data_IF_747688407588
#
_entry.id   IF_747688407588
#
_cell.length_a   1.000
_cell.length_b   1.000
_cell.length_c   1.000
_cell.angle_alpha   90.00
_cell.angle_beta   90.00
_cell.angle_gamma   90.00
#
_symmetry.space_group_name_H-M   'P 1'
#
loop_
_entity.id
_entity.type
_entity.pdbx_description
1 polymer ?
#
# COMPACT_ATOMS: atom_id res chain seq x y z
N UNK A 1 -30.77 -102.82 -54.88
CA UNK A 1 -30.82 -102.65 -54.05
C UNK A 1 -30.51 -101.86 -53.20
N UNK A 2 -30.30 -100.71 -51.84
CA UNK A 2 -29.55 -100.16 -51.43
C UNK A 2 -29.48 -100.91 -49.79
N UNK A 3 -28.42 -100.81 -49.09
CA UNK A 3 -28.33 -101.57 -48.14
C UNK A 3 -28.17 -100.71 -47.11
N UNK A 4 -27.19 -99.62 -47.44
CA UNK A 4 -26.52 -98.51 -46.00
C UNK A 4 -25.69 -97.87 -46.11
N UNK A 5 -25.22 -96.98 -45.22
CA UNK A 5 -23.89 -96.52 -44.84
C UNK A 5 -23.31 -96.83 -44.07
N UNK A 6 -21.65 -97.71 -44.08
CA UNK A 6 -21.31 -98.06 -43.38
C UNK A 6 -19.80 -97.55 -43.08
N UNK A 7 -18.97 -97.74 -42.36
CA UNK A 7 -17.52 -97.36 -42.30
C UNK A 7 -16.58 -98.09 -42.89
N UNK A 8 -15.45 -97.75 -42.84
CA UNK A 8 -13.90 -99.23 -42.86
C UNK A 8 -14.24 -99.97 -41.52
N UNK A 9 -14.19 -101.29 -41.96
CA UNK A 9 -14.44 -102.29 -41.05
C UNK A 9 -15.46 -102.59 -40.31
N UNK A 10 -16.38 -101.88 -40.62
CA UNK A 10 -17.76 -102.18 -40.85
C UNK A 10 -18.26 -103.94 -41.46
N UNK A 11 -19.22 -104.62 -40.97
CA UNK A 11 -20.30 -105.77 -41.75
C UNK A 11 -20.47 -105.51 -43.00
N UNK A 12 -20.81 -105.60 -44.09
CA UNK A 12 -22.24 -105.67 -45.12
C UNK A 12 -22.26 -107.23 -44.83
N UNK A 13 -23.96 -106.98 -45.29
CA UNK A 13 -24.39 -108.42 -45.03
C UNK A 13 -25.28 -108.70 -46.22
N UNK A 14 -25.06 -109.71 -47.23
CA UNK A 14 -25.40 -110.08 -48.31
C UNK A 14 -26.16 -110.87 -48.00
N UNK A 15 -27.83 -110.90 -48.84
CA UNK A 15 -28.60 -111.98 -48.35
C UNK A 15 -28.60 -112.14 -50.47
N UNK A 16 -29.22 -113.50 -50.46
CA UNK A 16 -29.94 -113.81 -51.92
C UNK A 16 -30.75 -115.08 -51.57
N UNK A 17 -31.78 -114.86 -51.95
CA UNK A 17 -32.21 -116.27 -52.24
C UNK A 17 -32.96 -116.65 -53.80
N UNK A 18 -33.21 -117.56 -53.56
CA UNK A 18 -33.02 -118.92 -55.33
C UNK A 18 -34.43 -119.80 -55.22
N UNK A 19 -35.20 -119.80 -56.27
CA UNK A 19 -36.19 -120.38 -56.88
C UNK A 19 -36.23 -120.89 -58.24
N UNK A 20 -36.88 -122.24 -58.39
CA UNK A 20 -36.70 -122.09 -59.58
C UNK A 20 -38.01 -121.91 -60.65
N UNK A 21 -37.16 -121.01 -62.14
CA UNK A 21 -38.12 -120.23 -62.53
C UNK A 21 -39.44 -120.69 -62.86
N UNK A 22 -39.71 -121.97 -63.34
CA UNK A 22 -40.81 -122.76 -63.84
C UNK A 22 -41.60 -122.71 -62.71
N UNK A 23 -41.38 -123.14 -61.18
CA UNK A 23 -42.49 -122.67 -60.55
C UNK A 23 -42.85 -122.19 -59.18
N UNK A 24 -41.41 -121.19 -59.06
CA UNK A 24 -41.62 -120.07 -57.95
C UNK A 24 -40.97 -120.86 -56.67
N UNK A 25 -40.88 -122.50 -56.71
CA UNK A 25 -40.61 -123.15 -55.36
C UNK A 25 -38.79 -123.00 -54.82
N UNK A 26 -38.91 -122.47 -54.06
CA UNK A 26 -36.85 -122.77 -53.48
C UNK A 26 -36.48 -123.77 -53.97
N UNK A 27 -35.00 -123.34 -54.32
CA UNK A 27 -34.17 -124.14 -54.81
C UNK A 27 -32.78 -124.10 -54.83
N UNK A 28 -31.75 -125.20 -54.75
CA UNK A 28 -30.36 -125.09 -54.37
C UNK A 28 -29.92 -124.77 -55.79
N UNK A 29 -29.13 -123.44 -56.04
CA UNK A 29 -28.36 -123.32 -57.12
C UNK A 29 -27.29 -124.34 -57.21
N UNK A 30 -26.75 -124.74 -58.38
CA UNK A 30 -25.43 -125.72 -59.02
C UNK A 30 -24.00 -124.74 -58.41
N UNK A 31 -24.17 -123.45 -58.15
CA UNK A 31 -23.15 -122.40 -57.70
C UNK A 31 -23.92 -121.28 -57.28
N UNK A 32 -23.58 -120.40 -56.60
CA UNK A 32 -24.19 -119.41 -56.23
C UNK A 32 -22.77 -118.28 -55.60
N UNK A 33 -22.21 -116.96 -56.42
CA UNK A 33 -21.17 -116.64 -55.69
C UNK A 33 -21.74 -114.87 -55.49
N UNK A 34 -20.69 -114.27 -55.20
CA UNK A 34 -20.97 -112.91 -55.31
C UNK A 34 -19.38 -112.02 -55.34
N UNK A 35 -19.49 -110.94 -56.45
CA UNK A 35 -18.20 -110.27 -56.59
C UNK A 35 -18.72 -108.60 -56.11
N UNK A 36 -17.62 -107.96 -55.46
CA UNK A 36 -17.73 -106.55 -55.31
C UNK A 36 -16.79 -105.54 -56.20
N UNK A 37 -17.69 -104.67 -56.85
CA UNK A 37 -17.00 -103.68 -57.61
C UNK A 37 -17.13 -102.13 -57.04
N UNK A 38 -15.99 -101.47 -57.01
CA UNK A 38 -16.01 -99.89 -56.53
C UNK A 38 -16.61 -99.02 -57.62
N UNK A 39 -17.66 -98.15 -57.08
CA UNK A 39 -18.01 -97.10 -58.04
C UNK A 39 -18.91 -97.33 -59.28
N UNK A 40 -18.47 -96.57 -60.23
CA UNK A 40 -19.05 -97.49 -61.63
C UNK A 40 -17.55 -97.64 -62.19
N UNK A 41 -16.44 -98.81 -61.59
CA UNK A 41 -15.18 -99.03 -62.34
C UNK A 41 -16.10 -100.39 -62.49
N UNK A 42 -15.49 -100.93 -63.63
CA UNK A 42 -15.47 -102.83 -64.12
C UNK A 42 -14.42 -103.39 -63.74
N UNK A 43 -13.51 -103.43 -62.46
CA UNK A 43 -12.93 -103.65 -61.51
C UNK A 43 -12.79 -103.94 -60.68
N UNK A 44 -13.18 -105.64 -60.52
CA UNK A 44 -13.63 -106.04 -59.00
C UNK A 44 -12.68 -105.62 -57.59
N UNK A 45 -13.38 -105.54 -56.61
CA UNK A 45 -12.29 -105.07 -55.25
C UNK A 45 -12.30 -106.44 -54.57
N UNK A 46 -13.12 -107.13 -55.13
CA UNK A 46 -13.71 -108.86 -54.15
C UNK A 46 -13.88 -109.92 -55.49
N UNK A 47 -13.28 -110.28 -55.80
CA UNK A 47 -13.64 -111.23 -56.70
C UNK A 47 -14.51 -112.52 -56.55
N UNK A 48 -15.15 -113.12 -56.75
CA UNK A 48 -16.14 -114.31 -56.98
C UNK A 48 -16.05 -115.26 -55.75
N UNK A 49 -16.76 -114.64 -54.61
CA UNK A 49 -16.57 -115.77 -53.82
C UNK A 49 -17.99 -116.43 -53.64
N UNK A 50 -17.70 -117.83 -52.66
CA UNK A 50 -19.14 -118.22 -52.18
C UNK A 50 -19.65 -118.42 -51.63
N UNK A 51 -21.15 -118.53 -51.26
CA UNK A 51 -21.94 -117.75 -50.67
C UNK A 51 -22.94 -119.12 -50.13
N UNK A 52 -22.96 -119.20 -49.07
CA UNK A 52 -23.17 -120.28 -48.21
C UNK A 52 -24.63 -120.65 -47.52
N UNK A 53 -25.54 -121.48 -48.03
CA UNK A 53 -26.86 -121.78 -47.17
C UNK A 53 -26.65 -121.05 -45.88
N UNK A 54 -27.70 -120.31 -45.36
CA UNK A 54 -27.41 -119.53 -44.00
C UNK A 54 -28.45 -120.62 -42.96
N UNK A 55 -29.35 -121.58 -43.58
CA UNK A 55 -30.13 -122.40 -42.55
C UNK A 55 -30.79 -123.36 -43.33
N UNK A 56 -31.07 -124.09 -42.70
CA UNK A 56 -31.73 -125.27 -43.07
C UNK A 56 -32.73 -125.06 -44.01
N UNK A 57 -33.64 -123.62 -44.36
CA UNK A 57 -34.12 -123.42 -45.65
C UNK A 57 -33.45 -123.63 -46.70
N UNK A 58 -34.06 -124.43 -47.90
CA UNK A 58 -33.81 -124.43 -49.03
C UNK A 58 -33.63 -123.22 -49.67
N UNK A 59 -32.56 -122.63 -50.35
CA UNK A 59 -32.26 -121.22 -51.19
C UNK A 59 -32.55 -119.88 -50.69
N UNK A 60 -31.95 -120.52 -49.42
CA UNK A 60 -31.82 -118.87 -48.64
C UNK A 60 -29.91 -118.50 -48.14
N UNK A 61 -29.59 -117.91 -49.13
CA UNK A 61 -27.73 -117.74 -48.50
C UNK A 61 -27.43 -116.73 -48.15
N UNK A 62 -26.70 -116.25 -46.88
CA UNK A 62 -26.06 -115.08 -46.76
C UNK A 62 -24.31 -115.21 -46.82
N UNK A 63 -23.93 -114.10 -46.67
CA UNK A 63 -22.50 -114.08 -46.44
C UNK A 63 -22.43 -112.81 -45.65
N UNK A 64 -21.12 -112.31 -45.03
CA UNK A 64 -20.94 -111.46 -44.49
C UNK A 64 -19.52 -110.90 -45.13
N UNK A 65 -19.54 -109.63 -45.94
CA UNK A 65 -18.18 -109.28 -46.56
C UNK A 65 -17.55 -108.05 -45.30
N UNK A 66 -16.34 -107.71 -44.93
CA UNK A 66 -15.78 -106.60 -43.77
C UNK A 66 -15.24 -105.75 -45.18
N UNK A 67 -15.63 -104.55 -44.51
CA UNK A 67 -15.57 -103.29 -45.29
C UNK A 67 -14.09 -103.14 -44.94
N UNK A 68 -13.10 -104.05 -45.10
CA UNK A 68 -11.24 -103.10 -44.63
C UNK A 68 -10.67 -102.53 -45.99
N UNK A 69 -10.05 -101.62 -45.61
CA UNK A 69 -9.14 -100.84 -46.70
C UNK A 69 -8.35 -101.57 -47.75
N UNK A 70 -8.05 -102.95 -46.65
CA UNK A 70 -6.99 -104.18 -47.42
C UNK A 70 -7.47 -104.81 -48.53
N UNK A 71 -8.19 -104.70 -48.86
CA UNK A 71 -9.24 -105.58 -49.67
C UNK A 71 -9.96 -104.14 -50.79
N UNK A 72 -9.56 -103.40 -50.82
CA UNK A 72 -10.13 -102.04 -51.46
C UNK A 72 -10.61 -101.20 -51.15
N UNK A 73 -11.61 -101.38 -50.03
CA UNK A 73 -12.48 -100.18 -49.55
C UNK A 73 -12.17 -98.79 -49.24
N UNK A 74 -12.77 -97.77 -49.65
CA UNK A 74 -12.23 -96.55 -49.38
C UNK A 74 -13.26 -95.54 -48.89
N UNK A 75 -13.05 -94.80 -48.02
CA UNK A 75 -14.07 -93.95 -47.45
C UNK A 75 -14.35 -92.86 -48.55
N UNK A 76 -15.62 -92.74 -48.23
CA UNK A 76 -16.46 -91.95 -49.12
C UNK A 76 -16.73 -92.32 -50.40
N UNK A 77 -16.71 -93.58 -51.01
CA UNK A 77 -17.22 -94.66 -52.21
C UNK A 77 -18.52 -95.02 -52.26
N UNK A 78 -19.07 -95.71 -53.17
CA UNK A 78 -20.27 -96.52 -53.63
C UNK A 78 -19.21 -97.93 -54.13
N UNK A 79 -20.01 -99.07 -53.01
CA UNK A 79 -19.86 -100.24 -53.96
C UNK A 79 -21.01 -100.77 -54.27
N UNK A 80 -20.99 -101.39 -55.26
CA UNK A 80 -21.97 -102.94 -55.98
C UNK A 80 -21.68 -104.28 -55.39
N UNK A 81 -21.92 -104.99 -54.99
CA UNK A 81 -21.85 -106.53 -54.80
C UNK A 81 -22.80 -106.68 -55.79
N UNK A 82 -22.51 -107.68 -56.97
CA UNK A 82 -23.34 -108.64 -57.86
C UNK A 82 -23.31 -110.26 -57.52
N UNK A 83 -24.17 -110.94 -57.17
CA UNK A 83 -24.90 -111.80 -56.91
C UNK A 83 -24.92 -112.92 -58.01
N UNK A 84 -24.31 -113.53 -58.58
CA UNK A 84 -24.72 -114.59 -59.49
C UNK A 84 -24.82 -115.77 -59.07
N UNK A 85 -25.85 -116.74 -59.63
CA UNK A 85 -26.38 -118.32 -59.03
C UNK A 85 -26.50 -118.88 -60.33
N UNK A 86 -26.65 -120.14 -60.90
CA UNK A 86 -27.04 -121.23 -61.75
C UNK A 86 -27.78 -121.87 -60.95
N UNK A 87 -29.42 -121.86 -61.14
CA UNK A 87 -30.60 -121.99 -60.54
C UNK A 87 -31.33 -122.65 -61.81
N UNK A 88 -31.71 -123.89 -61.69
CA UNK A 88 -32.03 -125.22 -62.67
C UNK A 88 -31.80 -124.99 -64.01
N UNK A 89 -30.47 -125.01 -64.39
CA UNK A 89 -29.32 -124.43 -65.19
C UNK A 89 -29.97 -123.21 -65.94
N UNK A 90 -30.53 -122.18 -65.07
CA UNK A 90 -30.69 -120.95 -66.09
C UNK A 90 -29.89 -119.87 -64.68
N UNK A 91 -29.10 -119.06 -65.49
CA UNK A 91 -27.99 -118.29 -64.66
C UNK A 91 -29.17 -117.01 -64.15
N UNK A 92 -28.74 -116.84 -63.21
CA UNK A 92 -30.14 -115.79 -62.33
C UNK A 92 -28.46 -114.53 -61.73
N UNK A 93 -29.51 -113.75 -61.41
CA UNK A 93 -28.14 -112.44 -61.08
C UNK A 93 -29.13 -111.42 -60.03
N UNK A 94 -28.81 -110.69 -59.02
CA UNK A 94 -28.99 -109.46 -57.98
C UNK A 94 -28.17 -108.99 -58.01
N UNK A 95 -27.73 -107.61 -57.43
CA UNK A 95 -27.36 -106.15 -57.42
C UNK A 95 -28.15 -105.62 -55.94
N UNK A 96 -26.91 -105.59 -54.88
CA UNK A 96 -26.88 -104.58 -53.91
C UNK A 96 -26.04 -103.27 -54.30
N UNK A 97 -26.10 -102.24 -53.56
CA UNK A 97 -25.23 -101.19 -53.14
C UNK A 97 -25.37 -100.77 -51.65
N UNK A 98 -24.21 -99.97 -51.47
CA UNK A 98 -23.73 -99.35 -50.22
C UNK A 98 -22.86 -98.32 -50.48
N UNK A 99 -22.55 -97.28 -49.26
CA UNK A 99 -21.69 -96.66 -49.21
C UNK A 99 -20.80 -96.41 -48.11
N UNK A 100 -19.33 -96.33 -47.94
CA UNK A 100 -18.43 -96.05 -46.87
C UNK A 100 -18.64 -94.31 -46.54
N UNK A 101 -18.95 -94.84 -45.42
CA UNK A 101 -18.72 -92.96 -44.59
C UNK A 101 -17.18 -92.62 -44.75
N UNK A 102 -17.46 -90.96 -44.85
CA UNK A 102 -15.94 -90.34 -43.91
C UNK A 102 -16.24 -90.45 -42.51
N UNK A 103 -15.57 -91.10 -41.94
CA UNK A 103 -15.37 -90.74 -40.40
C UNK A 103 -14.69 -89.26 -39.83
N UNK A 104 -15.99 -88.66 -38.69
CA UNK A 104 -15.82 -87.41 -38.54
C UNK A 104 -14.12 -87.28 -37.48
N UNK A 105 -13.77 -86.13 -38.21
CA UNK A 105 -12.07 -86.69 -37.91
C UNK A 105 -11.78 -85.78 -36.29
N UNK A 106 -11.69 -86.13 -35.32
CA UNK A 106 -11.66 -85.38 -33.73
C UNK A 106 -10.14 -85.88 -33.68
N UNK A 107 -9.79 -84.25 -33.55
CA UNK A 107 -8.16 -84.51 -33.21
C UNK A 107 -8.40 -85.02 -31.36
N UNK A 108 -7.97 -86.02 -31.17
CA UNK A 108 -7.62 -86.92 -29.79
C UNK A 108 -6.41 -86.51 -29.18
N UNK A 109 -5.23 -86.05 -30.19
CA UNK A 109 -3.56 -86.25 -29.76
C UNK A 109 -2.75 -84.81 -30.43
N UNK A 110 -2.22 -84.34 -29.88
CA UNK A 110 -0.98 -83.55 -30.58
C UNK A 110 0.34 -84.11 -30.41
N UNK A 111 1.24 -84.46 -31.13
CA UNK A 111 2.66 -85.13 -31.05
C UNK A 111 2.62 -86.31 -29.83
N UNK A 112 1.64 -87.35 -29.76
CA UNK A 112 1.63 -88.11 -29.17
C UNK A 112 1.10 -88.16 -27.61
N UNK A 113 0.64 -86.57 -27.38
CA UNK A 113 -0.20 -86.34 -25.96
C UNK A 113 -1.64 -86.05 -26.14
N UNK A 114 -2.31 -86.37 -25.28
CA UNK A 114 -3.44 -86.05 -25.57
C UNK A 114 -4.11 -84.32 -25.42
N UNK A 115 -4.99 -84.04 -26.18
CA UNK A 115 -5.09 -82.81 -26.04
C UNK A 115 -6.06 -82.80 -24.78
N UNK A 116 -5.95 -81.44 -24.13
CA UNK A 116 -6.75 -80.65 -23.58
C UNK A 116 -8.74 -80.86 -23.33
N UNK A 117 -9.15 -81.26 -22.88
CA UNK A 117 -10.64 -81.46 -22.87
C UNK A 117 -11.22 -79.84 -22.91
N UNK A 118 -11.54 -79.23 -23.50
CA UNK A 118 -11.91 -78.17 -24.29
C UNK A 118 -13.21 -77.43 -23.04
N UNK A 119 -13.31 -76.90 -23.00
CA UNK A 119 -14.22 -76.09 -21.45
C UNK A 119 -15.61 -75.77 -21.91
N UNK A 120 -15.14 -75.56 -23.71
CA UNK A 120 -16.14 -74.69 -24.48
C UNK A 120 -16.00 -75.78 -25.70
N UNK A 121 -17.36 -76.82 -25.91
CA UNK A 121 -17.60 -77.44 -27.13
C UNK A 121 -17.25 -76.65 -28.49
N UNK A 122 -16.53 -77.64 -29.54
CA UNK A 122 -15.84 -77.39 -30.51
C UNK A 122 -14.56 -75.66 -30.79
N UNK A 123 -14.26 -75.76 -29.31
CA UNK A 123 -13.15 -74.48 -29.39
C UNK A 123 -11.94 -75.10 -28.55
N UNK A 124 -11.02 -75.26 -29.23
CA UNK A 124 -9.54 -75.83 -29.07
C UNK A 124 -9.23 -74.69 -27.62
N UNK A 125 -8.69 -75.68 -26.96
CA UNK A 125 -7.97 -74.98 -25.37
C UNK A 125 -6.65 -75.41 -25.60
N UNK A 126 -5.57 -74.08 -25.66
CA UNK A 126 -4.28 -74.23 -25.68
C UNK A 126 -3.57 -73.47 -24.44
N UNK A 127 -2.92 -73.85 -23.57
CA UNK A 127 -2.35 -73.15 -22.47
C UNK A 127 -0.75 -72.98 -23.56
N UNK A 128 -1.00 -71.33 -22.52
CA UNK A 128 0.14 -70.24 -23.40
C UNK A 128 1.46 -70.79 -22.24
N UNK A 129 2.18 -71.55 -22.74
CA UNK A 129 3.36 -71.22 -22.03
C UNK A 129 4.69 -70.63 -22.58
N UNK A 130 4.22 -70.05 -23.58
CA UNK A 130 5.30 -69.04 -24.16
C UNK A 130 4.76 -68.10 -25.12
N UNK A 131 5.19 -66.47 -24.88
CA UNK A 131 4.80 -65.70 -26.06
C UNK A 131 6.47 -65.11 -26.28
N UNK A 132 6.08 -65.11 -27.76
CA UNK A 132 8.10 -64.82 -28.57
C UNK A 132 8.45 -65.83 -27.90
N UNK A 133 8.69 -66.94 -27.43
CA UNK A 133 9.58 -67.97 -27.49
C UNK A 133 10.28 -68.02 -26.20
N UNK A 134 9.70 -67.13 -25.25
CA UNK A 134 9.80 -66.91 -23.84
C UNK A 134 8.61 -67.49 -23.03
N UNK A 135 9.37 -68.10 -21.61
CA UNK A 135 8.57 -68.94 -21.12
C UNK A 135 7.35 -68.20 -20.06
N UNK A 136 6.28 -68.59 -20.39
CA UNK A 136 5.29 -67.80 -19.43
C UNK A 136 4.14 -68.55 -18.31
N UNK A 137 5.07 -67.75 -16.73
CA UNK A 137 4.82 -68.53 -15.76
C UNK A 137 4.14 -68.26 -14.70
N UNK A 138 2.85 -67.79 -15.07
CA UNK A 138 2.10 -67.10 -14.27
C UNK A 138 0.78 -67.15 -14.58
N UNK A 139 -0.71 -67.39 -14.06
CA UNK A 139 -2.15 -67.42 -14.38
C UNK A 139 -2.70 -66.01 -14.49
N UNK A 140 -1.38 -65.33 -14.80
CA UNK A 140 -2.27 -63.89 -15.74
C UNK A 140 -0.96 -63.50 -16.21
N UNK A 141 -1.72 -62.80 -17.33
CA UNK A 141 -0.55 -62.22 -18.47
C UNK A 141 -0.07 -60.98 -17.81
N UNK A 142 1.18 -61.10 -17.93
CA UNK A 142 2.04 -59.94 -17.80
C UNK A 142 2.24 -59.21 -18.41
N UNK A 143 0.78 -57.75 -18.04
CA UNK A 143 1.00 -56.49 -18.87
C UNK A 143 2.17 -55.77 -18.57
N UNK A 144 2.90 -55.33 -19.31
CA UNK A 144 3.43 -54.24 -18.85
C UNK A 144 2.93 -52.59 -18.73
N UNK A 145 3.30 -51.33 -18.02
CA UNK A 145 2.25 -50.22 -17.42
C UNK A 145 2.18 -49.41 -18.93
N UNK A 146 3.08 -50.47 -20.00
CA UNK A 146 2.87 -49.58 -21.58
C UNK A 146 1.46 -49.74 -22.10
N UNK A 147 0.95 -50.96 -22.02
CA UNK A 147 -0.57 -51.18 -22.54
C UNK A 147 -1.62 -50.73 -21.78
N UNK A 148 -1.56 -50.02 -20.72
CA UNK A 148 -2.95 -49.30 -20.15
C UNK A 148 -4.16 -48.35 -20.85
N UNK A 149 -3.29 -48.33 -21.71
CA UNK A 149 -4.47 -47.38 -23.22
C UNK A 149 -4.18 -47.45 -24.79
N UNK A 150 -3.73 -48.78 -25.30
CA UNK A 150 -3.62 -48.49 -26.58
C UNK A 150 -2.76 -47.60 -27.47
N UNK A 151 -1.71 -46.97 -26.37
CA UNK A 151 -1.15 -46.07 -27.46
C UNK A 151 0.33 -45.83 -26.88
N UNK A 152 1.16 -45.90 -27.25
CA UNK A 152 2.87 -46.59 -26.64
C UNK A 152 3.31 -44.97 -25.90
N UNK A 153 3.34 -45.69 -24.63
CA UNK A 153 3.62 -44.67 -23.26
C UNK A 153 5.37 -44.31 -23.85
N UNK A 154 5.40 -43.03 -24.20
CA UNK A 154 7.17 -42.83 -24.91
C UNK A 154 7.48 -42.14 -23.29
N UNK A 155 8.18 -42.96 -22.77
CA UNK A 155 8.85 -42.80 -21.39
C UNK A 155 10.14 -43.26 -21.53
N UNK A 156 11.17 -42.67 -20.80
CA UNK A 156 12.75 -42.78 -20.64
C UNK A 156 12.54 -43.32 -19.72
N UNK A 157 12.67 -45.38 -20.03
CA UNK A 157 12.85 -46.16 -18.64
C UNK A 157 13.41 -46.24 -17.42
N UNK A 158 11.56 -46.52 -16.21
CA UNK A 158 11.90 -46.23 -15.05
C UNK A 158 11.16 -45.07 -14.50
N UNK A 159 10.41 -43.97 -15.60
CA UNK A 159 9.85 -42.45 -14.95
C UNK A 159 8.91 -43.07 -14.54
N UNK A 160 8.10 -43.72 -15.20
CA UNK A 160 6.75 -43.80 -14.35
C UNK A 160 6.77 -44.82 -12.84
N UNK A 161 8.04 -45.82 -13.13
CA UNK A 161 7.74 -46.65 -12.01
C UNK A 161 8.50 -46.49 -10.96
N UNK A 162 9.15 -45.43 -11.50
CA UNK A 162 9.88 -44.25 -9.93
C UNK A 162 8.69 -43.22 -9.54
N UNK A 163 7.75 -42.97 -10.15
CA UNK A 163 7.25 -41.43 -10.04
C UNK A 163 5.94 -42.65 -9.39
N UNK A 164 5.73 -43.73 -9.43
CA UNK A 164 4.84 -44.66 -8.87
C UNK A 164 5.09 -45.20 -7.00
N UNK A 165 5.97 -45.69 -7.34
CA UNK A 165 7.29 -45.94 -5.91
C UNK A 165 7.21 -44.52 -4.62
N UNK A 166 7.25 -43.21 -5.64
CA UNK A 166 7.36 -42.24 -4.28
C UNK A 166 5.77 -41.69 -3.86
N UNK A 167 4.81 -42.01 -4.98
CA UNK A 167 3.45 -41.82 -4.16
C UNK A 167 2.58 -42.93 -3.90
N UNK A 168 3.16 -44.41 -3.26
CA UNK A 168 2.55 -45.07 -2.66
C UNK A 168 3.22 -45.44 -1.55
N UNK A 169 4.65 -45.27 -1.11
CA UNK A 169 5.74 -45.62 -0.31
C UNK A 169 5.70 -45.08 0.70
N UNK A 170 4.50 -44.39 1.23
CA UNK A 170 4.33 -43.12 2.44
C UNK A 170 3.64 -43.77 3.64
N UNK A 171 3.95 -44.33 4.41
CA UNK A 171 3.20 -44.70 5.49
C UNK A 171 1.85 -44.05 5.69
N UNK A 172 1.45 -43.03 5.35
CA UNK A 172 0.36 -42.59 5.33
C UNK A 172 -0.02 -41.75 3.87
N UNK A 173 -0.37 -42.21 3.02
CA UNK A 173 -0.85 -41.00 2.31
C UNK A 173 -1.97 -40.14 2.58
N UNK A 174 -2.00 -39.04 2.44
CA UNK A 174 -3.09 -37.99 3.13
C UNK A 174 -3.64 -37.57 1.71
N UNK A 175 -3.63 -37.95 0.57
CA UNK A 175 -4.62 -37.55 -0.79
C UNK A 175 -4.76 -38.89 -1.76
N UNK A 176 -5.51 -38.55 -2.30
CA UNK A 176 -5.55 -39.92 -3.25
C UNK A 176 -5.63 -38.94 -4.92
N UNK A 177 -5.36 -39.82 -5.77
CA UNK A 177 -4.62 -39.23 -7.51
C UNK A 177 -6.27 -38.26 -8.00
N UNK A 178 -7.32 -38.58 -7.00
CA UNK A 178 -8.50 -37.15 -7.53
C UNK A 178 -8.45 -35.74 -7.19
N UNK A 179 -7.61 -35.67 -6.11
CA UNK A 179 -7.07 -34.90 -5.29
C UNK A 179 -5.76 -33.84 -6.24
N UNK A 180 -5.21 -34.67 -7.17
CA UNK A 180 -3.92 -33.67 -8.17
C UNK A 180 -4.93 -33.69 -9.58
N UNK A 181 -6.04 -33.23 -9.69
CA UNK A 181 -6.70 -32.79 -10.95
C UNK A 181 -6.95 -31.75 -11.17
N UNK A 182 -6.40 -30.15 -10.39
CA UNK A 182 -6.73 -29.05 -10.67
C UNK A 182 -5.03 -28.49 -10.50
N UNK A 183 -4.18 -29.34 -10.61
CA UNK A 183 -3.08 -28.33 -10.11
C UNK A 183 -2.11 -28.77 -11.92
N UNK A 184 -2.67 -28.63 -12.92
CA UNK A 184 -1.92 -28.61 -14.43
C UNK A 184 -1.03 -27.67 -14.33
N UNK A 185 -1.21 -26.02 -13.73
CA UNK A 185 0.20 -24.91 -13.52
C UNK A 185 -0.52 -24.53 -12.49
N UNK A 186 0.97 -23.71 -11.94
CA UNK A 186 0.70 -23.36 -10.88
C UNK A 186 0.19 -21.79 -10.86
N UNK A 187 -1.12 -21.51 -11.36
CA UNK A 187 -1.66 -20.57 -11.96
C UNK A 187 -2.95 -20.57 -11.47
N UNK A 188 -3.26 -21.72 -10.49
CA UNK A 188 -4.87 -22.22 -9.90
C UNK A 188 -4.63 -22.38 -8.58
N UNK A 189 -3.96 -22.22 -7.76
CA UNK A 189 -3.76 -22.20 -6.00
C UNK A 189 -4.16 -20.68 -5.97
N UNK A 190 -5.80 -20.57 -6.44
CA UNK A 190 -5.71 -18.71 -6.11
C UNK A 190 -6.23 -18.57 -4.36
N UNK A 191 -6.12 -19.68 -3.61
CA UNK A 191 -5.80 -19.60 -2.39
C UNK A 191 -5.45 -20.70 -1.74
N UNK A 192 -4.33 -20.68 -1.11
CA UNK A 192 -3.05 -21.15 -0.35
C UNK A 192 -3.89 -20.96 0.71
N UNK A 193 -4.87 -21.49 1.51
CA UNK A 193 -5.70 -21.06 3.02
C UNK A 193 -4.20 -21.54 3.95
N UNK A 194 -3.49 -22.39 3.72
CA UNK A 194 -2.19 -22.18 4.46
C UNK A 194 -0.96 -22.10 4.50
N UNK A 195 -1.04 -20.60 5.22
CA UNK A 195 0.41 -19.65 4.81
C UNK A 195 1.18 -20.17 6.29
N UNK A 196 0.91 -21.34 7.18
CA UNK A 196 1.71 -21.29 8.02
C UNK A 196 2.99 -22.29 8.20
N UNK A 197 2.81 -22.48 6.33
CA UNK A 197 4.12 -23.59 5.99
C UNK A 197 5.33 -22.89 5.05
N UNK A 198 4.95 -21.55 4.54
CA UNK A 198 5.95 -20.68 3.39
C UNK A 198 7.13 -20.09 4.68
N UNK A 199 8.06 -21.13 4.03
CA UNK A 199 9.47 -20.23 4.53
C UNK A 199 10.08 -19.53 3.50
N UNK A 200 9.99 -18.11 3.94
CA UNK A 200 10.93 -16.98 2.81
C UNK A 200 12.47 -17.23 3.89
N UNK A 201 13.09 -17.36 3.06
CA UNK A 201 14.81 -17.42 3.39
C UNK A 201 14.85 -15.86 3.98
N UNK A 202 14.94 -16.01 5.25
CA UNK A 202 15.22 -13.82 6.00
C UNK A 202 15.11 -14.48 7.81
N UNK A 203 14.92 -13.42 8.17
CA UNK A 203 14.52 -13.36 9.34
C UNK A 203 13.10 -13.61 9.59
N UNK A 204 12.68 -13.24 8.89
CA UNK A 204 11.11 -13.50 8.70
C UNK A 204 10.88 -14.55 7.97
N UNK A 205 10.45 -15.81 8.89
CA UNK A 205 9.35 -17.17 7.96
C UNK A 205 8.43 -17.08 7.41
N UNK A 206 7.74 -16.08 7.76
CA UNK A 206 6.53 -16.57 6.97
C UNK A 206 6.06 -15.49 6.00
N UNK A 207 5.65 -15.55 4.84
CA UNK A 207 4.51 -14.31 4.32
C UNK A 207 3.62 -13.33 5.36
N UNK A 208 3.10 -14.08 6.25
CA UNK A 208 2.24 -13.31 6.87
C UNK A 208 2.92 -11.62 7.84
N UNK A 209 4.14 -12.50 8.31
CA UNK A 209 5.61 -11.45 8.67
C UNK A 209 6.09 -10.18 7.89
N UNK A 210 5.55 -10.63 6.65
CA UNK A 210 6.01 -9.74 5.85
C UNK A 210 5.03 -8.15 5.50
N UNK A 211 3.30 -8.78 5.88
CA UNK A 211 2.37 -7.65 5.62
C UNK A 211 1.86 -7.36 6.67
N UNK A 212 2.72 -7.78 7.86
CA UNK A 212 1.87 -7.07 9.68
C UNK A 212 2.84 -5.62 9.78
N UNK A 213 2.57 -4.91 8.90
CA UNK A 213 3.21 -3.61 9.10
C UNK A 213 1.67 -2.55 9.29
N UNK A 214 1.74 -3.06 10.51
CA UNK A 214 0.20 -2.27 11.01
C UNK A 214 0.43 -0.77 10.76
N UNK A 215 -0.88 0.47 10.50
CA UNK A 215 -0.37 1.94 10.68
C UNK A 215 -0.11 2.25 12.04
N UNK A 216 -0.42 1.39 13.10
CA UNK A 216 0.16 1.37 14.76
C UNK A 216 1.83 1.42 14.81
N UNK A 217 2.78 0.34 13.99
CA UNK A 217 3.43 -0.11 14.16
C UNK A 217 4.79 1.01 13.15
N UNK A 218 3.62 1.32 12.01
CA UNK A 218 4.70 2.46 11.49
C UNK A 218 4.78 3.89 12.29
N UNK A 219 3.15 3.70 12.94
CA UNK A 219 3.27 5.49 14.01
C UNK A 219 4.44 4.94 15.04
N UNK A 220 4.28 4.07 16.02
CA UNK A 220 5.57 3.80 16.77
C UNK A 220 6.75 4.23 16.24
N UNK A 221 6.82 3.45 14.90
CA UNK A 221 8.63 3.66 14.56
C UNK A 221 8.91 5.17 14.02
N UNK A 222 8.21 5.33 13.46
CA UNK A 222 8.01 6.98 13.07
C UNK A 222 7.98 7.95 14.16
N UNK A 223 7.52 7.77 15.46
CA UNK A 223 7.03 8.81 16.90
C UNK A 223 9.15 8.23 17.47
N UNK A 224 9.10 7.17 17.19
CA UNK A 224 10.35 6.83 17.84
C UNK A 224 11.65 7.18 16.61
N UNK A 225 11.76 7.54 15.85
CA UNK A 225 12.67 8.37 14.90
C UNK A 225 12.77 9.36 14.74
N UNK A 226 11.62 10.11 15.26
CA UNK A 226 11.20 11.46 15.36
C UNK A 226 11.70 12.04 16.97
N UNK A 227 11.84 10.90 17.98
CA UNK A 227 12.34 11.26 19.75
C UNK A 227 13.79 11.25 19.25
N UNK A 228 14.58 10.13 18.28
CA UNK A 228 15.82 10.06 18.40
C UNK A 228 16.78 10.93 17.27
N UNK A 229 15.68 11.72 16.76
CA UNK A 229 16.65 13.09 15.84
C UNK A 229 16.24 14.13 16.97
N UNK A 230 15.79 14.10 18.18
CA UNK A 230 14.71 15.24 19.13
C UNK A 230 14.06 15.85 18.07
N UNK A 231 13.26 15.76 17.15
CA UNK A 231 12.40 16.53 16.48
C UNK A 231 10.83 16.12 17.31
N UNK A 232 10.76 15.26 18.38
CA UNK A 232 9.34 15.29 19.00
C UNK A 232 8.83 16.41 19.37
N UNK A 233 10.30 17.82 19.55
CA UNK A 233 9.77 18.57 20.76
C UNK A 233 9.03 19.91 19.60
N UNK A 234 8.99 19.55 18.44
CA UNK A 234 8.94 20.66 17.69
C UNK A 234 7.56 20.55 17.32
N UNK A 235 7.15 18.90 17.09
CA UNK A 235 5.87 18.68 16.35
C UNK A 235 4.77 18.10 17.08
N UNK A 236 5.04 17.89 18.50
CA UNK A 236 3.91 17.52 19.73
C UNK A 236 2.56 18.16 19.64
N UNK A 237 1.87 18.51 19.85
CA UNK A 237 1.03 19.34 20.44
C UNK A 237 0.71 18.69 22.12
N UNK A 238 0.93 19.28 22.86
CA UNK A 238 1.51 18.85 24.27
C UNK A 238 0.08 19.51 24.52
N UNK A 239 -0.91 18.41 25.03
CA UNK A 239 -2.63 17.69 25.42
C UNK A 239 -2.43 18.41 26.94
N UNK A 240 -1.60 19.26 27.21
CA UNK A 240 -1.59 20.30 28.52
C UNK A 240 -0.40 20.91 29.22
N UNK A 241 -0.86 22.19 29.60
CA UNK A 241 0.40 22.57 30.02
C UNK A 241 1.01 22.46 31.24
N UNK A 242 2.44 22.55 30.98
CA UNK A 242 3.00 23.32 29.88
C UNK A 242 3.05 22.42 28.39
N UNK A 243 2.84 23.54 27.60
CA UNK A 243 2.73 23.19 26.41
C UNK A 243 3.68 22.66 25.53
N UNK A 244 4.59 22.90 26.26
CA UNK A 244 6.12 22.30 25.83
C UNK A 244 7.34 21.92 26.84
N UNK A 245 7.63 20.24 26.24
CA UNK A 245 8.26 19.47 27.59
C UNK A 245 9.47 20.48 27.60
N UNK A 246 9.75 20.43 29.18
CA UNK A 246 10.78 20.92 29.91
C UNK A 246 11.92 20.53 29.78
N UNK A 247 12.88 21.41 29.28
CA UNK A 247 14.55 21.01 28.39
C UNK A 247 14.95 21.04 27.21
N UNK A 248 13.45 21.29 26.05
CA UNK A 248 13.61 21.20 25.18
C UNK A 248 14.93 22.27 24.68
N UNK A 249 14.75 22.41 23.05
CA UNK A 249 15.65 23.87 22.66
C UNK A 249 13.93 24.95 22.57
N UNK A 250 12.84 24.54 22.22
CA UNK A 250 11.90 25.54 22.40
C UNK A 250 11.61 26.00 23.70
N UNK A 251 11.02 25.31 24.81
CA UNK A 251 11.50 25.78 26.05
C UNK A 251 12.46 26.91 26.93
N UNK A 252 13.95 26.39 26.31
CA UNK A 252 14.62 26.92 26.76
C UNK A 252 14.77 28.20 25.98
N UNK A 253 13.96 28.13 25.25
CA UNK A 253 14.23 29.73 23.82
C UNK A 253 13.02 30.23 24.93
N UNK A 254 12.44 30.13 25.04
CA UNK A 254 11.15 30.77 25.49
C UNK A 254 10.69 30.85 27.55
N UNK A 255 11.76 30.30 27.97
CA UNK A 255 12.12 30.13 29.21
C UNK A 255 13.48 29.49 29.70
N UNK A 256 13.99 30.72 30.65
CA UNK A 256 15.15 30.01 31.39
C UNK A 256 15.39 28.76 32.58
N UNK A 257 13.85 28.49 32.60
CA UNK A 257 13.47 27.59 33.52
C UNK A 257 12.95 28.01 35.01
N UNK A 258 13.09 29.64 34.96
CA UNK A 258 12.39 30.06 36.03
C UNK A 258 11.06 31.15 36.11
N UNK A 259 10.51 31.13 34.36
CA UNK A 259 9.17 31.61 34.66
C UNK A 259 8.13 31.20 32.78
N UNK A 260 7.12 30.84 33.70
CA UNK A 260 6.27 30.28 32.75
C UNK A 260 6.24 31.15 30.92
N UNK A 261 6.42 31.16 30.36
CA UNK A 261 6.05 31.78 28.87
C UNK A 261 4.57 32.26 28.82
N UNK A 262 4.00 33.37 29.04
CA UNK A 262 2.66 34.00 28.57
C UNK A 262 3.29 34.89 27.50
N UNK A 263 2.26 34.42 26.57
CA UNK A 263 2.08 34.44 24.87
C UNK A 263 0.92 36.10 24.98
N UNK A 264 1.07 36.84 25.94
CA UNK A 264 0.41 37.73 26.00
C UNK A 264 1.62 38.87 26.51
N UNK A 265 2.93 38.30 26.83
CA UNK A 265 3.54 39.24 27.76
C UNK A 265 4.87 39.21 26.74
N UNK A 266 4.64 38.01 26.39
CA UNK A 266 6.37 37.26 26.04
C UNK A 266 6.80 36.93 24.77
N UNK A 267 5.60 37.18 23.91
CA UNK A 267 5.58 36.45 22.64
C UNK A 267 5.88 38.32 22.29
N UNK A 268 6.57 37.96 20.76
CA UNK A 268 7.47 38.60 19.71
C UNK A 268 6.72 40.04 19.30
N UNK A 269 4.98 39.63 19.31
CA UNK A 269 3.73 40.78 18.91
C UNK A 269 3.62 41.26 20.35
N UNK A 270 3.54 40.69 21.71
CA UNK A 270 3.42 41.25 22.80
C UNK A 270 4.31 42.15 23.05
N UNK A 271 6.05 41.79 23.25
CA UNK A 271 6.68 42.84 23.16
C UNK A 271 7.28 43.96 21.91
N UNK A 272 6.18 44.13 21.13
CA UNK A 272 6.35 44.95 20.02
C UNK A 272 5.61 45.68 20.68
N UNK A 273 3.86 45.22 21.01
CA UNK A 273 2.86 46.07 21.22
C UNK A 273 3.19 46.90 22.78
N UNK A 274 3.99 46.13 23.64
CA UNK A 274 4.55 46.70 24.74
C UNK A 274 5.55 48.22 24.32
N UNK A 275 6.38 48.07 23.63
CA UNK A 275 6.89 49.50 23.02
C UNK A 275 6.19 50.13 22.34
N UNK A 276 4.86 50.19 21.78
CA UNK A 276 3.97 51.01 21.68
C UNK A 276 3.70 51.34 23.26
N UNK A 277 3.45 51.00 24.44
CA UNK A 277 2.97 51.16 25.73
C UNK A 277 3.80 52.18 26.15
N UNK A 278 5.60 52.38 25.62
CA UNK A 278 6.56 53.00 26.23
C UNK A 278 6.19 54.32 25.58
N UNK A 279 5.76 54.65 24.25
CA UNK A 279 5.45 55.81 23.87
C UNK A 279 3.89 56.62 24.44
N UNK A 280 3.22 55.57 25.28
CA UNK A 280 2.23 55.98 25.74
C UNK A 280 1.90 55.27 27.19
N UNK A 281 2.74 55.62 27.55
CA UNK A 281 2.84 55.37 29.28
C UNK A 281 3.23 56.73 30.04
N UNK A 282 1.86 57.28 30.04
CA UNK A 282 1.27 58.29 31.06
C UNK A 282 1.54 58.62 31.88
N UNK A 283 1.94 57.63 32.91
CA UNK A 283 1.64 56.62 34.11
C UNK A 283 3.43 56.64 35.28
N UNK A 284 3.99 56.10 34.13
CA UNK A 284 5.66 56.04 35.13
C UNK A 284 6.38 56.96 34.19
N UNK A 285 6.31 57.57 32.91
CA UNK A 285 7.49 58.74 32.70
C UNK A 285 6.67 60.28 32.33
N UNK A 286 5.25 59.99 33.00
CA UNK A 286 4.43 61.05 32.64
C UNK A 286 4.05 61.86 31.55
N UNK A 287 3.05 62.39 31.12
CA UNK A 287 2.68 62.65 30.06
C UNK A 287 3.76 63.49 29.31
N UNK A 288 3.99 63.19 28.10
CA UNK A 288 5.47 63.37 26.64
C UNK A 288 6.23 63.63 27.43
N UNK A 289 7.19 62.83 28.05
CA UNK A 289 8.18 62.74 28.96
C UNK A 289 8.93 63.49 29.56
N UNK A 290 8.46 63.61 30.77
CA UNK A 290 8.09 64.92 31.45
C UNK A 290 8.84 64.07 32.66
N UNK A 291 9.25 62.80 32.79
CA UNK A 291 10.19 62.05 33.99
C UNK A 291 11.18 62.30 33.97
N UNK A 292 11.84 63.08 32.86
CA UNK A 292 13.16 63.13 32.96
C UNK A 292 13.39 65.05 33.82
N UNK A 293 12.85 65.49 34.00
CA UNK A 293 13.01 66.85 34.57
C UNK A 293 12.80 67.25 35.61
N UNK A 294 13.65 65.78 36.67
CA UNK A 294 13.59 65.76 38.20
C UNK A 294 14.97 65.60 38.59
N UNK A 295 16.07 65.88 37.86
CA UNK A 295 17.68 66.07 38.13
C UNK A 295 18.05 67.14 38.57
N UNK A 296 18.11 67.74 39.78
CA UNK A 296 18.69 68.71 39.97
C UNK A 296 19.81 69.09 40.14
N UNK A 297 20.30 70.05 40.08
CA UNK A 297 21.49 70.85 40.11
C UNK A 297 21.66 71.80 40.80
N UNK A 298 23.20 71.70 41.72
CA UNK A 298 22.70 72.07 43.36
C UNK A 298 22.72 73.52 43.87
N UNK A 299 22.62 73.94 44.96
CA UNK A 299 22.66 74.81 46.04
C UNK A 299 22.67 76.18 45.70
N UNK A 300 21.45 76.74 45.54
CA UNK A 300 21.68 78.47 45.64
C UNK A 300 20.51 78.79 44.98
N UNK A 301 18.99 78.00 45.37
CA UNK A 301 17.29 78.50 44.79
C UNK A 301 17.42 79.43 43.40
N UNK A 302 17.98 78.44 42.74
CA UNK A 302 16.87 78.31 41.25
C UNK A 302 16.24 77.14 41.18
N UNK A 303 14.75 77.01 41.94
CA UNK A 303 14.11 75.70 41.63
C UNK A 303 13.98 75.67 40.15
N UNK A 304 14.50 74.23 39.75
CA UNK A 304 14.82 73.64 38.15
C UNK A 304 13.84 74.48 36.86
N UNK A 305 13.20 75.43 36.91
CA UNK A 305 12.15 75.82 35.94
C UNK A 305 11.89 76.84 35.56
N UNK A 306 13.25 78.13 35.71
CA UNK A 306 13.17 79.37 35.56
C UNK A 306 14.09 78.95 33.95
N UNK A 307 13.83 78.22 33.23
CA UNK A 307 14.16 78.29 31.41
C UNK A 307 12.71 78.69 30.98
N UNK A 308 11.58 79.08 31.84
CA UNK A 308 10.38 79.67 30.84
C UNK A 308 10.66 81.06 30.99
N UNK A 309 11.28 81.26 29.58
CA UNK A 309 11.76 83.11 29.54
C UNK A 309 10.76 84.17 30.12
N UNK A 310 11.44 85.00 31.03
CA UNK A 310 11.67 86.07 31.29
C UNK A 310 11.25 86.62 32.52
N UNK A 311 11.63 85.38 33.54
CA UNK A 311 11.36 85.80 35.08
C UNK A 311 12.77 86.40 35.78
N UNK A 312 13.26 87.20 35.20
CA UNK A 312 14.32 87.84 35.80
C UNK A 312 13.75 89.60 36.28
N UNK A 313 12.71 89.75 36.46
CA UNK A 313 12.15 91.27 36.55
C UNK A 313 12.95 92.16 37.25
N UNK A 314 13.44 92.84 36.77
CA UNK A 314 14.57 94.37 36.87
C UNK A 314 13.97 95.15 38.30
N UNK A 315 12.05 95.29 38.57
CA UNK A 315 11.40 95.75 39.36
C UNK A 315 11.95 95.73 40.84
N UNK A 316 12.48 93.97 41.64
CA UNK A 316 12.97 93.98 42.76
C UNK A 316 14.46 94.42 42.92
N UNK A 317 14.99 95.05 41.84
CA UNK A 317 16.55 95.87 42.42
C UNK A 317 15.82 97.23 41.98
N UNK A 318 14.84 97.91 41.59
CA UNK A 318 14.55 99.13 41.53
C UNK A 318 14.25 99.59 43.10
N UNK A 319 14.11 99.06 44.05
CA UNK A 319 13.51 99.30 45.17
C UNK A 319 14.82 100.22 46.20
N UNK A 320 16.25 99.42 45.39
CA UNK A 320 17.08 100.03 46.88
C UNK A 320 18.03 101.30 46.54
N UNK A 321 17.46 102.09 45.54
CA UNK A 321 18.45 102.99 45.54
C UNK A 321 17.58 104.18 45.47
N UNK A 322 17.65 105.36 46.04
CA UNK A 322 17.10 106.21 47.16
C UNK A 322 16.08 107.02 45.64
N UNK A 323 14.77 106.94 45.85
CA UNK A 323 13.94 107.54 44.85
C UNK A 323 14.17 108.88 44.21
N UNK A 324 14.49 108.80 42.75
CA UNK A 324 14.52 110.44 42.27
C UNK A 324 13.80 110.92 42.29
N UNK A 325 13.51 112.56 42.05
CA UNK A 325 12.55 113.27 42.15
C UNK A 325 11.87 112.94 40.92
N UNK A 326 10.16 112.59 41.47
CA UNK A 326 8.97 111.97 40.69
C UNK A 326 8.78 112.98 39.90
N UNK A 327 8.56 112.55 38.37
CA UNK A 327 7.93 113.07 37.23
C UNK A 327 6.29 113.67 37.91
N UNK A 328 5.90 114.99 37.56
CA UNK A 328 4.40 115.79 37.86
C UNK A 328 4.27 115.24 39.20
N UNK A 329 5.05 115.16 39.82
CA UNK A 329 4.44 115.11 41.47
C UNK A 329 5.57 116.33 42.15
N UNK A 330 4.34 117.04 42.95
CA UNK A 330 4.88 118.35 43.95
C UNK A 330 6.21 117.91 44.41
N UNK A 331 7.33 119.00 44.48
CA UNK A 331 8.55 118.57 45.24
C UNK A 331 8.20 120.16 45.98
N UNK A 332 8.22 120.23 47.55
CA UNK A 332 8.15 121.25 48.33
C UNK A 332 9.54 121.73 48.72
N UNK A 333 9.61 122.77 48.97
CA UNK A 333 10.87 123.66 49.83
C UNK A 333 12.04 123.12 48.81
N UNK A 334 12.33 123.25 47.35
CA UNK A 334 13.19 122.63 47.09
C UNK A 334 14.60 124.40 46.90
N UNK A 335 15.43 124.06 47.88
CA UNK A 335 16.06 125.15 47.97
C UNK A 335 17.52 125.12 47.32
N UNK A 336 18.27 126.69 46.99
CA UNK A 336 18.84 126.94 46.05
C UNK A 336 20.03 128.00 46.47
N UNK A 337 20.78 128.49 46.26
CA UNK A 337 21.86 129.50 46.78
C UNK A 337 21.70 130.68 45.72
N UNK A 338 21.85 131.96 45.97
CA UNK A 338 22.25 133.20 45.22
C UNK A 338 23.35 133.79 45.56
N UNK A 339 24.13 134.09 44.67
CA UNK A 339 25.74 134.76 44.61
C UNK A 339 25.22 136.44 44.28
N UNK A 340 25.90 137.08 44.98
CA UNK A 340 26.67 138.53 44.60
C UNK A 340 27.25 138.29 43.55
N UNK A 341 26.30 139.56 42.21
CA UNK A 341 27.02 139.29 41.15
C UNK A 341 28.01 140.29 40.98
N UNK A 342 28.78 140.68 41.70
CA UNK A 342 29.62 142.00 41.48
C UNK A 342 31.07 140.91 41.93
N UNK A 343 30.76 140.01 43.07
CA UNK A 343 31.98 139.25 43.94
C UNK A 343 32.43 138.07 43.34
N UNK A 344 30.50 137.60 42.29
CA UNK A 344 30.48 135.99 41.77
C UNK A 344 30.92 134.66 43.03
N UNK A 345 30.78 135.40 44.84
CA UNK A 345 31.36 134.68 45.60
C UNK A 345 30.13 134.59 46.70
N UNK A 346 30.14 136.16 47.02
CA UNK A 346 29.21 135.84 48.39
C UNK A 346 27.48 135.71 48.34
N UNK A 347 27.48 135.08 49.21
CA UNK A 347 25.78 134.50 48.86
C UNK A 347 25.15 135.65 49.54
N UNK A 348 23.95 136.04 48.93
CA UNK A 348 23.05 137.54 48.77
C UNK A 348 21.74 137.72 49.24
N UNK A 349 21.97 138.15 50.35
CA UNK A 349 20.52 138.08 50.76
C UNK A 349 19.42 138.95 50.67
N UNK A 350 17.86 139.34 50.46
CA UNK A 350 17.41 140.50 50.52
C UNK A 350 16.56 140.72 49.11
N UNK A 351 16.83 139.35 48.39
CA UNK A 351 16.73 139.32 47.00
C UNK A 351 15.04 139.15 46.40
N UNK A 352 14.35 139.61 45.50
CA UNK A 352 13.59 139.47 44.57
C UNK A 352 13.74 138.29 43.63
N UNK A 353 13.30 137.07 43.78
CA UNK A 353 14.16 135.94 42.60
C UNK A 353 12.86 135.99 41.58
N UNK A 354 13.03 136.25 39.99
CA UNK A 354 12.39 135.02 39.17
C UNK A 354 12.73 133.98 38.94
N UNK A 355 12.07 133.05 39.03
CA UNK A 355 11.76 131.94 39.18
C UNK A 355 11.07 131.27 37.47
N UNK A 356 12.23 130.61 36.98
CA UNK A 356 11.65 130.08 35.30
C UNK A 356 11.89 128.63 35.26
N UNK A 357 11.65 127.68 34.35
CA UNK A 357 11.41 126.67 33.84
C UNK A 357 11.85 126.44 32.77
N UNK A 358 12.36 125.44 32.20
CA UNK A 358 12.12 124.61 31.06
C UNK A 358 12.05 123.25 31.32
N UNK A 359 10.96 122.89 30.34
CA UNK A 359 10.68 121.62 30.63
C UNK A 359 11.05 121.03 29.32
N UNK A 360 11.56 119.94 29.26
CA UNK A 360 12.19 118.62 28.24
C UNK A 360 12.89 119.77 27.00
N UNK A 361 13.74 120.49 27.35
CA UNK A 361 14.26 121.73 26.31
C UNK A 361 13.14 122.76 25.87
N UNK A 362 11.95 122.78 25.95
CA UNK A 362 11.05 123.69 25.61
C UNK A 362 11.74 125.53 26.14
N UNK A 363 11.12 126.38 25.74
CA UNK A 363 11.40 128.30 26.11
C UNK A 363 11.27 128.07 27.76
N UNK A 364 11.85 128.79 28.53
CA UNK A 364 11.67 129.25 29.69
C UNK A 364 10.48 129.56 30.39
N UNK A 365 9.42 129.14 31.14
CA UNK A 365 7.86 129.61 31.35
C UNK A 365 8.38 129.78 32.53
N UNK A 366 7.45 130.74 33.09
CA UNK A 366 7.61 130.95 34.71
C UNK A 366 7.09 129.79 35.90
N UNK A 367 8.43 129.45 36.74
CA UNK A 367 7.42 128.07 37.29
C UNK A 367 6.37 128.89 37.71
N UNK A 368 5.25 128.12 38.70
CA UNK A 368 3.62 127.86 38.90
C UNK A 368 4.10 129.03 40.71
N UNK A 369 5.22 129.07 41.40
CA UNK A 369 5.46 129.75 42.57
C UNK A 369 6.19 130.62 42.69
N UNK A 370 6.91 131.47 43.66
CA UNK A 370 7.38 132.30 43.52
C UNK A 370 8.32 131.78 44.52
N UNK A 371 9.80 132.22 44.47
CA UNK A 371 10.73 131.65 45.28
C UNK A 371 10.71 132.87 46.47
N UNK A 372 11.25 132.19 48.04
CA UNK A 372 11.33 133.06 49.06
C UNK A 372 12.85 132.38 50.02
N UNK A 373 12.81 133.72 50.17
CA UNK A 373 14.27 133.74 51.10
C UNK A 373 14.01 132.89 52.27
N UNK A 374 15.48 132.17 52.93
CA UNK A 374 15.51 131.17 53.74
C UNK A 374 16.11 132.22 54.92
N UNK A 375 17.83 132.07 54.63
CA UNK A 375 18.37 133.08 55.12
C UNK A 375 20.07 132.52 54.23
N UNK A 376 21.10 133.51 54.59
CA UNK A 376 21.86 133.74 54.32
C UNK A 376 22.47 133.08 52.44
N UNK A 377 21.68 134.00 51.69
CA UNK A 377 21.52 133.61 50.42
C UNK A 377 21.10 132.42 49.87
N UNK A 378 20.38 131.43 50.95
CA UNK A 378 19.68 130.50 50.37
C UNK A 378 18.25 131.02 49.93
N UNK A 379 17.97 130.46 49.05
CA UNK A 379 16.43 130.65 48.69
C UNK A 379 15.43 129.28 48.72
N UNK A 380 13.91 129.12 48.81
CA UNK A 380 13.46 128.15 48.22
C UNK A 380 12.15 128.70 47.63
N UNK A 381 11.82 127.24 46.59
CA UNK A 381 10.69 127.32 45.75
C UNK A 381 10.28 126.20 46.21
N UNK A 382 8.76 125.51 46.24
CA UNK A 382 7.95 124.73 46.44
C UNK A 382 7.38 124.52 44.53
N UNK A 383 8.22 123.22 43.98
CA UNK A 383 7.66 122.84 42.64
C UNK A 383 6.72 122.40 42.52
N UNK A 384 5.76 122.84 41.77
CA UNK A 384 4.08 122.16 41.28
C UNK A 384 4.29 120.88 40.35
N UNK A 385 3.53 120.01 40.52
CA UNK A 385 3.56 118.61 40.17
C UNK A 385 3.74 119.28 38.21
N UNK A 386 3.18 120.04 37.92
CA UNK A 386 3.22 121.42 36.31
C UNK A 386 4.50 121.57 36.27
N UNK A 387 5.43 121.79 37.50
CA UNK A 387 6.99 122.06 37.05
C UNK A 387 7.67 121.28 37.02
N UNK A 388 7.74 120.07 37.53
CA UNK A 388 8.63 118.32 37.62
C UNK A 388 7.70 117.85 36.51
N UNK A 389 6.70 118.41 35.37
CA UNK A 389 6.03 117.39 33.76
C UNK A 389 7.18 117.25 33.19
N UNK A 390 8.24 116.71 33.11
CA UNK A 390 8.89 116.47 32.36
C UNK A 390 10.10 115.86 32.14
N UNK A 391 11.04 115.08 31.09
CA UNK A 391 12.09 114.07 31.89
C UNK A 391 13.27 114.90 32.68
N UNK A 392 13.30 115.94 31.65
CA UNK A 392 14.95 116.73 32.06
C UNK A 392 14.31 118.29 32.51
N UNK A 393 14.29 118.63 33.46
CA UNK A 393 13.80 120.17 34.15
C UNK A 393 15.25 121.16 34.28
N UNK A 394 15.27 122.05 33.29
CA UNK A 394 16.02 123.49 34.47
C UNK A 394 15.48 124.40 34.42
N UNK A 395 15.93 124.29 36.04
CA UNK A 395 14.97 125.49 36.51
C UNK A 395 16.36 126.90 36.52
N UNK A 396 16.22 128.14 36.23
CA UNK A 396 16.63 129.09 36.62
C UNK A 396 16.38 130.41 37.00
N UNK A 397 16.70 130.60 37.95
CA UNK A 397 16.92 131.78 39.14
C UNK A 397 17.14 132.82 38.91
N UNK A 398 16.62 134.11 38.91
CA UNK A 398 17.37 135.37 38.60
C UNK A 398 17.30 136.39 39.29
N UNK A 399 18.32 137.24 39.41
CA UNK A 399 17.90 138.70 40.11
C UNK A 399 18.73 139.97 39.78
N UNK A 400 18.36 140.76 39.46
CA UNK A 400 19.45 141.80 39.02
C UNK A 400 20.49 142.11 39.49
N UNK A 401 20.83 141.80 41.20
CA UNK A 401 22.04 142.07 42.03
C UNK A 401 22.89 140.57 42.01
N UNK A 402 22.32 139.46 41.59
CA UNK A 402 23.04 138.02 41.64
C UNK A 402 23.07 137.58 40.28
N UNK A 403 23.91 136.55 40.79
CA UNK A 403 24.27 135.92 39.34
C UNK A 403 23.08 135.10 39.31
N UNK A 404 22.67 134.77 37.89
CA UNK A 404 21.52 133.63 37.56
C UNK A 404 21.85 132.10 37.79
N UNK A 405 21.12 131.51 38.75
CA UNK A 405 21.41 130.24 39.04
C UNK A 405 20.91 129.30 38.18
N UNK A 406 21.12 128.18 37.63
CA UNK A 406 20.82 127.35 36.28
C UNK A 406 21.02 126.00 37.54
N UNK A 407 19.54 124.87 37.24
CA UNK A 407 20.32 123.59 38.51
C UNK A 407 18.79 122.66 37.50
N UNK A 408 20.02 121.80 36.77
CA UNK A 408 18.89 120.81 35.98
C UNK A 408 18.84 119.73 36.67
N UNK A 409 17.17 118.93 36.91
CA UNK A 409 17.60 117.92 37.53
C UNK A 409 16.44 116.49 36.62
N UNK A 410 16.98 115.54 36.72
CA UNK A 410 16.50 114.46 35.65
C UNK A 410 14.87 113.68 36.67
N UNK A 411 14.05 113.29 35.94
CA UNK A 411 12.93 112.94 36.86
C UNK A 411 12.72 111.42 36.28
N UNK A 412 12.36 110.81 37.53
CA UNK A 412 11.89 109.09 37.53
C UNK A 412 10.24 108.99 37.39
N UNK A 413 9.73 108.24 36.37
CA UNK A 413 8.27 107.75 36.76
C UNK A 413 8.24 106.62 37.49
N UNK A 414 9.31 106.32 38.48
CA UNK A 414 9.16 105.48 39.71
C UNK A 414 8.80 105.68 40.89
#
# INVERSE_FOLDING_TARGET
>A
MYLGEYRIDDYVTLIATTHRFSSGAAYAPTAITYRVYEDATDVEIVADTSMTNFDSQTGFYLDRIQCTAAIGYEVGKTYTALIKATVDSIAAITAYTWRILTPPVNVTQWLGTACATPTVNGVPEVDITHIEGTAHASTSIRANLISILGTAITETAGQIAAAFKQFFDIGTPTGNMKAITNVVTATNLTTNNDKTGYSINGTKTTLDALNDVSTAQVNTEVDTALADANLDHLVGTATGIPAIPAGTYIDQMMDDGTAVYDRTTDSLQAIRDKETDIEADTAEIGTAGNGLTAVAIGIGGIASFSFAAGAIDLSATAADFPSGIKKNTALANFMFLMVDSTDHLTPKTGLTITATRSIDGAAFGACANAAAEVASGIYKISLTATDLNGDVITLRFTSAAADDRLITIITTTT
#
